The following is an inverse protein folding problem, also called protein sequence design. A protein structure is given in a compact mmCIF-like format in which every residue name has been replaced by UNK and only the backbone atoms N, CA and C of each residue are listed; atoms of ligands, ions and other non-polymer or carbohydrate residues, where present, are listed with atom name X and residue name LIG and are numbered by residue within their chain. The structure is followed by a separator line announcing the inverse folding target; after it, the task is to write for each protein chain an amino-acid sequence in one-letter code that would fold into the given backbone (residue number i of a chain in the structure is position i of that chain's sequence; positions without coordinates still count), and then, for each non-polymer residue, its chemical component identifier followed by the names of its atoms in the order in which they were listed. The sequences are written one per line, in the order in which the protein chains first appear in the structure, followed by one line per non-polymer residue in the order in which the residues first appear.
data_IF_014013108296
#
_entry.id   IF_014013108296
#
_cell.length_a   1.000
_cell.length_b   1.000
_cell.length_c   1.000
_cell.angle_alpha   90.00
_cell.angle_beta   90.00
_cell.angle_gamma   90.00
#
_symmetry.space_group_name_H-M   'P 1'
#
loop_
_entity.id
_entity.type
_entity.pdbx_description
1 polymer ?
#
# COMPACT_ATOMS: atom_id res chain seq x y z
N UNK A 1 -4.88 0.34 -3.53
CA UNK A 1 -3.57 0.17 -4.00
C UNK A 1 -2.92 -0.77 -3.58
N UNK A 2 -2.16 -1.80 -4.40
CA UNK A 2 -1.55 -3.29 -4.38
C UNK A 2 -0.47 -2.94 -4.10
N UNK A 3 -0.07 -3.54 -2.74
CA UNK A 3 1.95 -3.62 -2.57
C UNK A 3 2.36 -4.76 -2.75
N UNK A 4 3.75 -4.61 -2.64
CA UNK A 4 4.40 -5.71 -2.09
C UNK A 4 5.90 -5.54 -2.38
N UNK A 5 6.73 -5.11 -1.57
CA UNK A 5 8.16 -4.59 -0.92
C UNK A 5 8.30 -3.33 -1.59
N UNK A 6 7.51 -2.33 -1.29
CA UNK A 6 7.20 -0.83 -1.81
C UNK A 6 8.27 0.40 -0.51
N UNK A 7 8.49 -0.27 0.14
CA UNK A 7 8.85 1.03 1.64
C UNK A 7 9.85 2.04 0.64
N UNK A 8 10.53 1.48 -0.46
CA UNK A 8 11.19 2.61 -1.24
C UNK A 8 10.62 3.82 -1.92
N UNK A 9 9.79 3.20 -2.44
CA UNK A 9 8.55 3.79 -3.31
C UNK A 9 7.43 4.68 -2.72
N UNK A 10 6.91 4.16 -1.68
CA UNK A 10 5.66 3.91 -1.19
C UNK A 10 5.13 5.46 -0.88
N UNK A 11 6.27 6.42 -0.33
CA UNK A 11 6.04 7.46 -0.44
C UNK A 11 5.88 8.64 -1.09
N UNK A 12 7.01 8.52 -2.36
CA UNK A 12 6.43 9.71 -3.46
C UNK A 12 5.53 8.84 -4.21
N UNK A 13 4.82 7.63 -4.47
CA UNK A 13 3.92 7.20 -5.19
C UNK A 13 2.59 7.94 -4.05
N UNK A 14 2.59 8.20 -3.11
CA UNK A 14 1.09 8.77 -2.62
C UNK A 14 1.38 10.38 -2.48
N UNK A 15 2.65 11.19 -2.51
CA UNK A 15 2.83 12.32 -2.92
C UNK A 15 2.59 13.11 -4.67
N UNK A 16 2.27 11.67 -5.12
CA UNK A 16 2.31 12.01 -6.58
C UNK A 16 0.96 12.04 -6.68
N UNK A 17 -0.19 11.73 -5.98
CA UNK A 17 -1.15 11.75 -6.14
C UNK A 17 -2.16 13.43 -5.44
N UNK A 18 -2.35 14.18 -6.87
CA UNK A 18 -3.23 15.58 -6.45
C UNK A 18 -4.02 15.74 -5.80
N UNK A 19 -3.91 16.26 -4.73
CA UNK A 19 -4.78 16.34 -3.19
C UNK A 19 -6.05 16.84 -4.09
N UNK A 20 -7.15 15.93 -3.30
CA UNK A 20 -8.98 16.11 -3.68
C UNK A 20 -9.40 15.47 -4.70
N UNK A 21 -8.59 14.55 -5.97
CA UNK A 21 -8.82 13.84 -6.51
C UNK A 21 -9.27 12.40 -5.84
N UNK A 22 -8.35 11.56 -4.91
CA UNK A 22 -9.42 10.46 -4.23
C UNK A 22 -9.89 11.04 -3.01
N UNK A 23 -11.20 10.32 -2.13
CA UNK A 23 -11.32 10.70 -1.00
C UNK A 23 -10.92 9.48 -0.34
N UNK A 24 -9.85 8.28 -0.13
CA UNK A 24 -9.29 7.43 0.34
C UNK A 24 -8.28 7.09 -0.66
N UNK A 25 -7.03 6.67 0.21
CA UNK A 25 -6.08 5.88 -0.46
C UNK A 25 -6.27 4.80 0.61
N UNK A 26 -6.51 3.57 0.13
CA UNK A 26 -6.21 1.98 0.92
C UNK A 26 -5.22 1.37 0.63
N UNK A 27 -4.18 1.17 1.43
CA UNK A 27 -2.90 -0.13 0.59
C UNK A 27 -3.40 -1.35 1.26
N UNK A 28 -3.26 -2.52 0.25
CA UNK A 28 -3.36 -3.55 0.37
C UNK A 28 -1.76 -4.12 0.42
N UNK A 29 -1.32 -4.41 1.42
CA UNK A 29 0.22 -5.15 1.43
C UNK A 29 -0.35 -6.85 1.13
N UNK A 30 0.75 -7.28 0.32
CA UNK A 30 0.50 -8.95 -0.35
C UNK A 30 1.59 -9.62 0.96
N UNK A 31 1.96 -9.38 2.10
CA UNK A 31 2.83 -10.02 2.83
C UNK A 31 3.92 -9.45 2.70
N UNK A 32 4.74 -8.16 3.02
CA UNK A 32 5.98 -7.46 2.34
C UNK A 32 6.74 -7.97 3.29
N UNK A 33 7.99 -8.38 3.01
CA UNK A 33 8.92 -8.60 4.04
C UNK A 33 10.16 -6.98 4.44
N UNK A 34 9.70 -6.30 4.01
CA UNK A 34 10.33 -5.11 3.97
C UNK A 34 9.29 -3.95 4.90
N UNK A 35 9.87 -2.84 5.45
CA UNK A 35 8.95 -1.82 6.17
C UNK A 35 7.79 -0.88 4.96
N UNK A 36 6.98 -1.63 4.30
CA UNK A 36 5.90 -1.10 3.88
C UNK A 36 4.81 -0.77 4.39
N UNK A 37 5.10 -1.77 5.53
CA UNK A 37 3.55 -1.66 6.09
C UNK A 37 3.69 -0.38 7.05
N UNK A 38 4.98 -0.38 7.90
CA UNK A 38 5.05 0.98 8.72
C UNK A 38 5.00 1.84 8.08
N UNK A 39 5.65 2.17 7.15
CA UNK A 39 5.70 3.30 6.08
C UNK A 39 4.24 3.98 5.69
N UNK A 40 3.30 2.70 4.89
CA UNK A 40 2.17 3.09 4.89
C UNK A 40 1.54 3.50 5.97
N UNK A 41 1.70 3.20 7.50
CA UNK A 41 0.78 3.43 8.66
C UNK A 41 1.65 5.23 9.21
N UNK A 42 2.88 4.97 8.82
CA UNK A 42 3.30 6.79 9.22
C UNK A 42 2.90 7.70 8.18
N UNK A 43 2.41 7.79 7.22
CA UNK A 43 1.51 8.25 5.69
C UNK A 43 0.38 8.42 6.07
N UNK A 44 -0.04 7.72 7.33
CA UNK A 44 -2.09 7.69 7.54
C UNK A 44 -2.81 7.20 6.47
N UNK A 45 -2.26 6.08 6.05
CA UNK A 45 -2.83 5.21 5.15
C UNK A 45 -3.83 4.14 5.59
N UNK A 46 -5.05 4.46 5.51
CA UNK A 46 -5.51 2.97 5.69
C UNK A 46 -5.00 1.95 5.18
N UNK A 47 -4.53 0.79 6.13
CA UNK A 47 -3.46 -0.32 5.31
C UNK A 47 -4.70 -1.78 5.50
N UNK A 48 -4.22 -2.19 4.64
CA UNK A 48 -5.03 -3.89 4.76
C UNK A 48 -3.67 -5.01 4.70
N UNK A 49 -3.75 -5.91 5.17
CA UNK A 49 -2.36 -6.71 5.29
C UNK A 49 -2.69 -7.94 4.58
N UNK A 50 -2.44 -8.90 3.96
CA UNK A 50 -2.83 -10.46 3.74
C UNK A 50 -1.52 -11.14 4.53
N UNK A 51 -2.25 -12.16 5.05
CA UNK A 51 -1.59 -13.02 5.72
C UNK A 51 -0.12 -14.16 5.18
N UNK A 52 -0.76 -14.52 3.90
CA UNK A 52 0.58 -14.32 2.59
C UNK A 52 0.41 -13.68 1.58
N UNK A 53 1.51 -13.73 1.03
CA UNK A 53 1.15 -13.05 -0.67
C UNK A 53 0.69 -14.09 -1.64
N UNK A 54 -0.40 -13.24 -1.98
CA UNK A 54 -1.49 -13.88 -2.93
C UNK A 54 -1.24 -13.42 -4.79
N UNK A 55 -0.36 -12.80 -4.69
CA UNK A 55 0.24 -12.52 -6.01
C UNK A 55 -0.48 -10.87 -6.53
N UNK A 56 -0.11 -10.51 -7.46
CA UNK A 56 -0.29 -8.95 -7.94
C UNK A 56 -2.21 -9.09 -7.64
N UNK A 57 -2.86 -10.00 -8.82
CA UNK A 57 -3.86 -9.98 -9.11
C UNK A 57 -4.94 -10.88 -8.13
N UNK A 58 -4.58 -11.24 -6.62
CA UNK A 58 -4.69 -11.33 -5.39
C UNK A 58 -4.76 -10.14 -4.68
N UNK A 59 -3.29 -9.77 -4.63
CA UNK A 59 -3.95 -8.27 -3.99
C UNK A 59 -4.99 -7.21 -4.32
N UNK A 60 -5.30 -6.98 -5.15
CA UNK A 60 -6.43 -6.35 -6.43
C UNK A 60 -7.55 -6.56 -5.90
N UNK A 61 -8.28 -7.58 -5.42
CA UNK A 61 -9.42 -8.54 -5.22
C UNK A 61 -9.74 -7.98 -3.74
N UNK A 62 -9.49 -7.45 -3.41
CA UNK A 62 -10.02 -7.10 -1.77
C UNK A 62 -10.33 -5.36 -1.42
#
# INVERSE_FOLDING_TARGET
MPAYNAEKTLKQTVEAITPGVVDEIILVDDASQDNTVEVARELGLHVVVHPDNRGYGGNQKT
#
